data_IF_505077779329
#
_entry.id   IF_505077779329
#
_cell.length_a   1.000
_cell.length_b   1.000
_cell.length_c   1.000
_cell.angle_alpha   90.00
_cell.angle_beta   90.00
_cell.angle_gamma   90.00
#
_symmetry.space_group_name_H-M   'P 1'
#
loop_
_entity.id
_entity.type
_entity.pdbx_description
1 polymer ?
#
# COMPACT_ATOMS: atom_id res chain seq x y z
N UNK A 1 -8.44 -13.09 -17.37
CA UNK A 1 -7.92 -12.66 -16.45
C UNK A 1 -8.57 -10.90 -16.35
N UNK A 2 -8.82 -10.62 -14.93
CA UNK A 2 -9.34 -9.16 -15.12
C UNK A 2 -8.12 -8.28 -14.77
N UNK A 3 -8.08 -6.84 -15.09
CA UNK A 3 -6.99 -6.05 -14.61
C UNK A 3 -6.94 -5.99 -13.34
N UNK A 4 -5.29 -6.39 -13.09
CA UNK A 4 -4.95 -6.11 -11.40
C UNK A 4 -4.08 -4.52 -11.39
N UNK A 5 -4.86 -3.44 -11.90
CA UNK A 5 -3.99 -2.20 -11.94
C UNK A 5 -4.39 -1.56 -10.04
N UNK A 6 -3.16 -1.09 -9.24
CA UNK A 6 -3.23 -0.92 -7.97
C UNK A 6 -2.48 0.19 -8.03
N UNK A 7 -2.99 1.54 -7.06
CA UNK A 7 -2.63 2.43 -7.20
C UNK A 7 -1.17 2.75 -5.80
N UNK A 8 -0.02 3.09 -6.04
CA UNK A 8 0.97 3.17 -5.32
C UNK A 8 1.53 4.21 -5.12
N UNK A 9 2.07 4.82 -3.57
CA UNK A 9 2.24 6.47 -3.01
C UNK A 9 3.98 6.53 -4.22
N UNK A 10 4.09 7.67 -5.22
CA UNK A 10 4.84 7.80 -5.24
C UNK A 10 6.11 8.16 -4.96
N UNK A 11 6.53 8.26 -3.52
CA UNK A 11 7.01 8.27 -2.50
C UNK A 11 8.10 7.18 -2.45
N UNK A 12 7.50 5.88 -2.79
CA UNK A 12 8.12 4.55 -2.41
C UNK A 12 9.17 4.51 -3.54
N UNK A 13 9.31 4.84 -4.72
CA UNK A 13 9.73 5.16 -5.59
C UNK A 13 10.67 6.11 -6.05
N UNK A 14 10.55 7.07 -5.19
CA UNK A 14 11.55 8.51 -5.52
C UNK A 14 12.88 8.16 -3.98
N UNK A 15 14.12 8.92 -4.90
CA UNK A 15 15.46 8.53 -4.56
C UNK A 15 15.76 8.93 -2.71
N UNK A 16 15.14 9.82 -2.89
CA UNK A 16 15.49 10.24 -1.05
C UNK A 16 14.79 9.24 -0.46
N UNK A 17 13.95 8.07 -0.90
CA UNK A 17 13.77 6.53 0.16
C UNK A 17 14.92 6.21 -0.41
N UNK A 18 15.62 5.93 -0.89
CA UNK A 18 16.18 4.39 -1.74
C UNK A 18 17.40 3.98 -0.70
N UNK A 19 17.86 4.63 0.47
CA UNK A 19 18.20 4.35 1.47
C UNK A 19 17.37 3.02 2.31
N UNK A 20 16.42 3.91 2.67
CA UNK A 20 14.99 3.00 3.10
C UNK A 20 15.29 1.94 2.53
N UNK A 21 14.53 1.95 1.73
CA UNK A 21 14.11 1.47 0.83
C UNK A 21 15.14 -0.11 1.15
N UNK A 22 16.64 -0.25 0.36
CA UNK A 22 17.55 -0.86 0.45
C UNK A 22 17.79 -1.51 1.87
N UNK A 23 17.21 -1.01 3.40
CA UNK A 23 17.63 -1.15 4.52
C UNK A 23 16.69 -2.14 4.67
N UNK A 24 14.97 -2.09 4.61
CA UNK A 24 14.06 -2.64 4.09
C UNK A 24 14.54 -3.85 3.11
N UNK A 25 15.19 -3.98 2.56
CA UNK A 25 15.27 -5.05 1.39
C UNK A 25 16.41 -5.88 2.08
N UNK A 26 17.61 -5.36 2.65
CA UNK A 26 18.18 -6.31 3.69
C UNK A 26 17.82 -6.78 4.59
N UNK A 27 17.20 -6.07 5.59
CA UNK A 27 16.33 -6.86 6.84
C UNK A 27 15.56 -7.65 6.76
N UNK A 28 14.60 -7.49 5.88
CA UNK A 28 13.44 -8.13 5.56
C UNK A 28 13.11 -8.93 4.00
N UNK A 29 13.98 -8.54 3.24
CA UNK A 29 13.72 -9.54 1.56
C UNK A 29 12.07 -7.87 0.86
N UNK A 30 12.05 -8.55 0.05
CA UNK A 30 10.62 -7.91 -0.66
C UNK A 30 9.39 -7.49 0.30
N UNK A 31 9.67 -8.29 1.39
CA UNK A 31 8.36 -8.25 2.40
C UNK A 31 7.53 -7.00 2.45
N UNK A 32 8.36 -6.26 3.57
CA UNK A 32 8.37 -5.09 3.58
C UNK A 32 7.43 -3.95 2.38
N UNK A 33 8.58 -4.00 1.43
CA UNK A 33 7.74 -3.32 0.60
C UNK A 33 6.36 -3.91 0.10
N UNK A 34 5.87 -5.39 -0.15
CA UNK A 34 5.35 -5.65 -0.73
C UNK A 34 4.09 -5.52 0.28
N UNK A 35 4.04 -5.59 1.76
CA UNK A 35 3.31 -5.44 2.66
C UNK A 35 2.79 -3.80 2.22
N UNK A 36 3.33 -2.59 2.43
CA UNK A 36 3.07 -1.18 2.14
C UNK A 36 2.43 -1.18 0.30
N UNK A 37 2.63 -1.83 -0.46
CA UNK A 37 1.89 -2.02 -1.60
C UNK A 37 0.98 -3.16 -1.56
N UNK A 38 0.70 -4.04 -0.81
CA UNK A 38 -0.62 -4.85 -0.60
C UNK A 38 -1.62 -4.03 0.38
N UNK A 39 -1.08 -2.95 1.21
CA UNK A 39 -1.91 -2.69 2.47
C UNK A 39 -2.82 -1.09 1.21
N UNK A 40 -2.03 -0.85 0.68
CA UNK A 40 -2.36 0.54 -0.22
C UNK A 40 -3.07 -0.15 -1.42
N UNK A 41 -3.00 -1.39 -1.82
CA UNK A 41 -4.10 -1.87 -2.62
C UNK A 41 -5.47 -1.77 -1.80
N UNK A 42 -5.77 -2.45 -0.92
CA UNK A 42 -6.88 -1.71 -0.12
C UNK A 42 -6.76 -0.54 0.62
N UNK A 43 -6.70 0.73 0.62
CA UNK A 43 -6.28 1.58 1.39
C UNK A 43 -8.14 1.66 1.08
N UNK A 44 -9.27 2.19 0.47
CA UNK A 44 -10.54 2.37 0.65
C UNK A 44 -10.93 1.32 1.44
N UNK A 45 -11.02 0.42 1.62
CA UNK A 45 -11.17 -0.51 2.49
C UNK A 45 -10.78 -0.39 3.91
N UNK A 46 -9.84 0.10 3.92
CA UNK A 46 -8.84 0.33 5.26
C UNK A 46 -9.64 2.11 5.89
N UNK A 47 -10.42 2.23 5.26
CA UNK A 47 -11.01 3.85 5.41
C UNK A 47 -12.13 3.20 6.45
N UNK A 48 -12.53 1.96 6.38
CA UNK A 48 -14.10 1.84 7.13
C UNK A 48 -13.66 0.50 7.84
N UNK A 49 -12.40 0.74 8.48
CA UNK A 49 -11.31 -0.94 9.37
C UNK A 49 -12.15 -1.95 8.92
N UNK A 50 -12.30 -2.43 7.86
CA UNK A 50 -12.70 -3.52 6.95
C UNK A 50 -11.40 -4.64 6.51
N UNK A 51 -9.98 -3.88 6.96
CA UNK A 51 -9.19 -4.38 6.05
C UNK A 51 -8.60 -5.72 7.04
N UNK A 52 -9.22 -6.57 7.76
CA UNK A 52 -8.37 -8.00 8.14
C UNK A 52 -7.73 -8.99 7.30
N UNK A 53 -6.81 -9.51 7.11
CA UNK A 53 -5.81 -10.24 6.58
C UNK A 53 -4.80 -11.33 7.46
N UNK A 54 -5.06 -12.35 6.56
CA UNK A 54 -4.11 -13.50 7.06
C UNK A 54 -2.69 -13.68 6.30
N UNK A 55 -2.10 -14.32 6.65
CA UNK A 55 -0.56 -14.48 6.09
C UNK A 55 -0.70 -14.86 4.95
N UNK A 56 -1.94 -16.29 4.40
CA UNK A 56 -2.45 -16.81 3.47
C UNK A 56 -2.90 -15.87 2.71
N UNK A 57 -3.74 -14.77 3.25
CA UNK A 57 -4.27 -13.52 2.17
C UNK A 57 -2.96 -12.88 1.56
N UNK A 58 -2.05 -12.56 2.50
CA UNK A 58 -0.82 -11.64 1.87
C UNK A 58 -0.39 -12.45 1.01
N UNK A 59 0.34 -13.95 1.49
CA UNK A 59 0.60 -14.66 0.49
C UNK A 59 -0.05 -14.99 -1.24
N UNK A 60 -1.60 -15.23 -1.23
CA UNK A 60 -1.71 -15.21 -2.12
C UNK A 60 -1.91 -14.06 -3.08
N UNK A 61 -1.69 -12.90 -2.97
CA UNK A 61 -2.17 -11.64 -3.77
C UNK A 61 -0.86 -11.02 -4.24
N UNK A 62 0.35 -11.37 -3.41
CA UNK A 62 1.94 -11.21 -3.27
C UNK A 62 2.35 -12.26 -4.49
N UNK A 63 2.25 -13.39 -3.94
CA UNK A 63 3.03 -14.60 -4.69
C UNK A 63 3.64 -14.78 -3.76
N UNK A 64 3.88 -15.05 -2.57
CA UNK A 64 4.70 -16.04 -1.61
C UNK A 64 4.33 -17.19 -1.32
N UNK A 65 5.12 -18.20 -0.52
CA UNK A 65 5.18 -19.20 -0.51
C UNK A 65 5.12 -19.03 1.35
N UNK A 66 3.78 -19.42 1.80
CA UNK A 66 3.55 -19.03 3.32
C UNK A 66 4.78 -19.82 4.05
N UNK A 67 5.07 -21.03 4.27
CA UNK A 67 6.07 -21.47 4.96
C UNK A 67 7.32 -20.28 4.87
N UNK A 68 8.14 -19.56 3.56
CA UNK A 68 9.26 -18.78 3.59
C UNK A 68 8.75 -17.68 4.73
N UNK A 69 7.31 -17.32 4.79
CA UNK A 69 6.78 -16.32 5.81
C UNK A 69 7.14 -16.33 6.85
N UNK A 70 6.17 -17.49 7.29
CA UNK A 70 6.17 -18.07 8.86
C UNK A 70 7.78 -18.12 9.13
N UNK A 71 9.03 -18.86 8.44
CA UNK A 71 10.03 -19.07 8.88
C UNK A 71 10.59 -18.36 9.84
N UNK A 72 11.31 -18.74 11.24
CA UNK A 72 11.32 -18.30 12.55
C UNK A 72 13.07 -17.71 11.70
N UNK A 73 13.09 -16.25 12.10
CA UNK A 73 14.48 -15.54 12.09
C UNK A 73 15.44 -15.86 12.95
N UNK A 74 16.67 -15.94 12.63
CA UNK A 74 17.64 -16.09 13.65
C UNK A 74 18.43 -14.96 14.62
N UNK A 75 18.83 -15.17 15.25
CA UNK A 75 19.32 -13.88 16.04
C UNK A 75 19.73 -13.64 15.99
N UNK A 76 20.96 -13.19 14.78
CA UNK A 76 21.57 -12.40 14.11
C UNK A 76 20.80 -11.47 12.76
N UNK A 77 20.08 -12.24 12.37
CA UNK A 77 18.80 -11.63 11.29
C UNK A 77 18.06 -10.60 12.61
N UNK A 78 17.33 -10.78 13.48
CA UNK A 78 16.23 -10.39 14.41
C UNK A 78 17.41 -9.21 14.54
N UNK A 79 18.64 -9.25 15.45
CA UNK A 79 19.99 -8.25 15.88
C UNK A 79 19.71 -7.48 14.72
N UNK A 80 20.25 -7.42 13.30
CA UNK A 80 20.45 -6.51 12.35
C UNK A 80 18.65 -5.99 11.85
N UNK A 81 17.98 -6.48 12.22
CA UNK A 81 16.38 -5.55 12.05
C UNK A 81 16.31 -4.19 13.11
N UNK A 82 16.63 -5.38 14.45
CA UNK A 82 15.96 -4.48 15.30
C UNK A 82 17.07 -3.51 16.38
N UNK A 83 18.43 -4.26 16.26
CA UNK A 83 19.50 -4.02 16.92
C UNK A 83 20.02 -5.29 17.70
N UNK A 84 21.09 -5.33 18.89
CA UNK A 84 21.46 -6.53 19.51
C UNK A 84 20.18 -6.01 20.84
N UNK A 85 20.44 -5.12 21.28
CA UNK A 85 18.90 -5.27 22.59
C UNK A 85 17.71 -5.09 22.61
N UNK A 86 17.10 -4.92 21.34
CA UNK A 86 15.64 -5.63 21.10
C UNK A 86 15.46 -6.61 20.74
N UNK A 87 14.50 -7.05 21.70
CA UNK A 87 13.69 -8.42 21.33
C UNK A 87 12.67 -7.75 21.24
N UNK A 88 11.68 -7.68 19.79
CA UNK A 88 10.58 -7.39 19.66
C UNK A 88 9.48 -8.61 20.47
N UNK A 89 7.84 -8.14 21.07
CA UNK A 89 7.01 -8.76 21.31
C UNK A 89 5.74 -8.16 21.36
N UNK A 90 4.87 -9.08 20.73
CA UNK A 90 3.74 -8.89 21.27
C UNK A 90 2.71 -9.07 22.83
N UNK A 91 2.53 -7.73 22.93
CA UNK A 91 1.69 -8.28 24.81
C UNK A 91 0.64 -7.51 24.68
N UNK A 92 0.18 -8.85 25.20
CA UNK A 92 -1.96 -8.45 25.16
C UNK A 92 -1.98 -9.00 27.21
N UNK A 93 -3.37 -8.36 27.92
CA UNK A 93 -3.60 -8.95 28.60
C UNK A 93 -5.16 -9.91 27.99
N UNK A 94 -5.13 -10.69 28.67
CA UNK A 94 -6.17 -11.84 29.05
C UNK A 94 -7.70 -11.28 29.32
N UNK A 95 -8.23 -12.22 29.56
CA UNK A 95 -10.06 -11.76 30.13
C UNK A 95 -9.64 -11.53 31.27
N UNK A 96 -8.76 -12.45 32.72
CA UNK A 96 -8.50 -12.42 34.05
C UNK A 96 -7.23 -11.17 34.14
N UNK A 97 -7.14 -11.08 33.15
CA UNK A 97 -5.82 -9.25 33.69
C UNK A 97 -4.30 -9.88 33.53
N UNK A 98 -4.28 -11.16 33.11
CA UNK A 98 -3.02 -11.40 33.43
C UNK A 98 -2.06 -10.69 31.62
N UNK A 99 -0.47 -10.93 32.08
CA UNK A 99 0.26 -10.57 31.01
C UNK A 99 0.31 -11.69 29.85
N UNK A 100 0.53 -11.32 29.03
CA UNK A 100 1.00 -12.73 27.91
C UNK A 100 1.55 -11.85 27.32
N UNK A 101 2.93 -12.33 26.93
CA UNK A 101 3.91 -12.18 25.71
C UNK A 101 3.93 -13.34 24.76
N UNK A 102 4.48 -12.87 23.47
CA UNK A 102 4.80 -13.39 22.51
C UNK A 102 5.94 -13.12 21.72
N UNK A 103 7.12 -13.92 21.32
CA UNK A 103 8.05 -13.08 20.69
C UNK A 103 7.55 -12.81 18.94
N UNK A 104 8.07 -11.85 18.53
CA UNK A 104 8.11 -11.77 17.60
C UNK A 104 9.02 -12.26 16.33
N UNK A 105 9.16 -13.75 16.16
CA UNK A 105 10.56 -13.87 15.41
C UNK A 105 10.36 -14.81 13.84
N UNK A 106 8.88 -14.52 13.47
CA UNK A 106 8.47 -14.87 12.05
C UNK A 106 8.96 -13.37 11.01
N UNK A 107 9.89 -14.29 9.82
CA UNK A 107 9.33 -13.22 8.96
C UNK A 107 8.42 -12.10 8.20
N UNK A 108 7.42 -12.34 8.65
CA UNK A 108 6.03 -11.63 8.22
C UNK A 108 6.08 -10.64 9.54
N UNK A 109 6.24 -11.28 10.93
CA UNK A 109 5.48 -10.42 12.21
C UNK A 109 7.22 -9.59 12.39
N UNK A 110 7.93 -10.02 11.76
CA UNK A 110 9.33 -8.76 12.27
C UNK A 110 9.33 -8.09 11.35
N UNK A 111 8.68 -8.15 9.95
CA UNK A 111 8.48 -6.88 8.56
C UNK A 111 7.67 -6.63 8.74
N UNK A 112 6.08 -6.73 9.21
CA UNK A 112 4.75 -6.33 10.23
C UNK A 112 5.33 -4.96 11.20
N UNK A 113 5.95 -5.49 12.28
CA UNK A 113 6.62 -4.54 13.30
C UNK A 113 7.38 -3.36 13.09
N UNK A 114 8.83 -3.98 12.17
CA UNK A 114 9.45 -3.33 11.73
C UNK A 114 9.13 -1.76 10.84
N UNK A 115 8.08 -2.38 10.19
CA UNK A 115 7.18 -0.94 9.38
C UNK A 115 6.68 -0.44 10.36
N UNK A 116 6.51 -0.46 11.55
CA UNK A 116 5.80 0.54 12.73
C UNK A 116 7.09 1.59 13.20
N UNK A 117 8.15 1.23 13.21
CA UNK A 117 9.18 1.82 13.61
C UNK A 117 10.21 2.86 12.55
N UNK A 118 9.71 2.48 11.35
CA UNK A 118 10.36 3.43 9.69
C UNK A 118 9.40 4.39 9.25
N UNK A 119 10.51 5.67 8.80
CA UNK A 119 9.47 6.71 8.25
C UNK A 119 9.87 6.54 7.06
N UNK A 120 8.62 7.42 6.05
CA UNK A 120 9.07 7.42 4.41
C UNK A 120 9.02 9.24 4.66
N UNK A 121 10.34 9.35 3.67
CA UNK A 121 10.36 10.90 3.89
C UNK A 121 9.48 11.44 2.36
N UNK A 122 9.18 12.27 2.55
CA UNK A 122 8.58 13.12 1.46
C UNK A 122 9.11 15.00 1.89
N UNK A 123 9.60 15.28 0.40
CA UNK A 123 10.22 17.05 -0.15
C UNK A 123 8.78 17.32 -0.22
N UNK A 124 8.85 19.17 0.71
CA UNK A 124 7.37 19.93 -0.30
C UNK A 124 8.13 21.43 0.14
N UNK A 125 7.44 22.31 -1.22
CA UNK A 125 8.00 23.80 -1.01
C UNK A 125 6.84 24.40 -0.49
N UNK A 126 7.23 24.99 0.60
CA UNK A 126 6.43 26.36 1.41
C UNK A 126 6.28 27.32 0.16
N UNK A 127 5.48 28.64 0.06
CA UNK A 127 5.24 29.39 -0.46
C UNK A 127 6.33 30.53 -0.17
N UNK A 128 6.88 30.20 1.08
CA UNK A 128 8.22 30.98 1.30
C UNK A 128 9.28 30.45 0.80
N UNK A 129 9.51 29.42 -0.37
CA UNK A 129 10.26 29.10 -0.75
C UNK A 129 11.06 27.76 -0.23
N UNK A 130 10.74 27.87 1.04
CA UNK A 130 11.65 26.77 1.73
C UNK A 130 11.36 25.46 1.26
N UNK A 131 12.03 24.72 1.54
CA UNK A 131 12.49 22.71 1.54
C UNK A 131 11.98 22.56 2.63
N UNK A 132 10.92 21.81 3.19
CA UNK A 132 10.73 21.05 4.44
C UNK A 132 10.56 19.69 3.71
N UNK A 133 11.21 18.83 4.65
CA UNK A 133 11.59 17.73 4.40
C UNK A 133 10.52 16.58 5.49
N UNK A 134 9.24 15.96 4.94
CA UNK A 134 8.57 15.50 5.73
C UNK A 134 8.56 14.06 6.40
N UNK A 135 8.79 14.11 7.52
CA UNK A 135 8.77 12.37 7.84
C UNK A 135 7.54 11.75 8.55
N UNK A 136 6.73 10.67 7.92
CA UNK A 136 5.72 9.97 8.39
C UNK A 136 5.99 8.66 8.23
N UNK A 137 5.16 7.99 9.44
CA UNK A 137 5.48 6.54 9.84
C UNK A 137 4.42 6.22 9.06
N UNK A 138 5.50 4.72 8.50
CA UNK A 138 4.73 3.51 7.61
C UNK A 138 3.72 3.44 8.08
N UNK A 139 3.50 2.79 9.09
CA UNK A 139 2.52 1.86 10.12
C UNK A 139 1.87 2.76 10.97
N UNK A 140 0.88 3.26 10.97
CA UNK A 140 0.17 3.95 12.66
C UNK A 140 -0.60 2.86 13.50
N UNK A 141 -0.43 1.96 13.44
CA UNK A 141 -1.25 1.12 13.61
C UNK A 141 -1.25 -0.68 13.47
N UNK A 142 -1.18 -1.52 13.86
CA UNK A 142 -1.61 -2.39 13.13
C UNK A 142 -2.54 -3.40 14.61
N UNK A 143 -3.38 -4.21 14.37
CA UNK A 143 -4.08 -5.31 15.51
C UNK A 143 -3.96 -6.80 15.12
N UNK A 144 -4.00 -7.25 15.99
CA UNK A 144 -3.41 -8.53 15.95
C UNK A 144 -5.19 -9.50 16.51
N UNK A 145 -5.46 -10.16 15.96
CA UNK A 145 -6.68 -11.24 16.57
C UNK A 145 -5.97 -12.64 16.82
N UNK A 146 -5.45 -13.17 17.52
CA UNK A 146 -5.27 -14.33 18.20
C UNK A 146 -5.16 -14.57 19.32
N UNK A 147 -5.28 -16.27 19.62
CA UNK A 147 -5.03 -16.60 20.95
C UNK A 147 -4.03 -17.14 21.07
N UNK A 148 -2.51 -16.56 21.60
CA UNK A 148 -2.05 -16.90 22.46
C UNK A 148 -1.41 -17.97 22.97
N UNK A 149 -2.45 -18.54 24.04
CA UNK A 149 -3.06 -19.44 24.83
C UNK A 149 -2.91 -21.06 24.18
N UNK A 150 -3.59 -20.81 22.83
CA UNK A 150 -3.93 -22.34 22.11
C UNK A 150 -2.70 -23.04 21.88
N UNK A 151 -2.23 -24.20 21.86
CA UNK A 151 -0.87 -24.85 21.70
C UNK A 151 -1.26 -25.41 20.07
N UNK A 152 -2.66 -25.58 19.23
CA UNK A 152 -3.10 -25.36 18.14
C UNK A 152 -2.53 -23.78 17.48
N UNK A 153 -2.37 -23.68 16.49
CA UNK A 153 -1.81 -22.44 16.00
C UNK A 153 -3.35 -22.22 15.31
N UNK A 154 -3.93 -20.91 16.30
CA UNK A 154 -5.05 -20.37 15.81
C UNK A 154 -4.47 -19.56 14.59
N UNK A 155 -5.76 -19.48 13.70
CA UNK A 155 -5.68 -18.53 12.06
C UNK A 155 -5.26 -17.14 13.16
N UNK A 156 -4.48 -16.34 12.73
CA UNK A 156 -3.50 -15.25 12.86
C UNK A 156 -4.45 -13.99 12.01
N UNK A 157 -4.91 -13.23 12.35
CA UNK A 157 -5.97 -12.20 11.76
C UNK A 157 -5.08 -11.17 12.14
N UNK A 158 -4.45 -10.15 10.80
CA UNK A 158 -4.02 -8.88 11.50
C UNK A 158 -4.72 -7.56 10.52
N UNK A 159 -4.51 -6.41 10.87
CA UNK A 159 -5.22 -5.26 10.62
C UNK A 159 -4.26 -4.43 10.61
N UNK A 160 -3.68 -3.65 9.23
CA UNK A 160 -2.36 -2.46 9.69
C UNK A 160 -2.95 -1.16 8.95
N UNK A 161 -2.98 -0.31 9.31
CA UNK A 161 -3.23 0.91 9.00
C UNK A 161 -1.88 1.90 8.58
N UNK A 162 -1.66 2.15 7.18
CA UNK A 162 -0.76 3.07 7.25
C UNK A 162 -1.67 4.65 7.37
N UNK A 163 -0.54 5.38 7.30
CA UNK A 163 -0.72 6.33 7.84
C UNK A 163 -1.41 7.45 6.77
N UNK A 164 -2.63 8.70 7.92
CA UNK A 164 -3.14 9.24 6.64
C UNK A 164 -2.79 10.16 5.54
N UNK A 165 -1.30 10.37 5.92
CA UNK A 165 -0.65 11.36 4.60
C UNK A 165 0.10 9.92 3.77
N UNK A 166 0.39 8.58 3.68
CA UNK A 166 0.50 7.89 2.53
C UNK A 166 -1.00 7.43 2.17
N UNK A 167 -1.63 7.01 2.92
CA UNK A 167 -3.35 7.04 2.07
C UNK A 167 -3.46 8.28 1.24
N UNK A 168 -3.07 9.49 1.58
CA UNK A 168 -3.46 10.68 0.88
C UNK A 168 -3.05 10.48 -0.79
N UNK A 169 -1.61 10.23 -0.58
CA UNK A 169 -0.60 9.93 -1.84
C UNK A 169 -1.35 8.64 -2.63
N UNK A 170 -2.44 8.29 -2.38
CA UNK A 170 -3.25 6.97 -3.19
C UNK A 170 -4.56 8.00 -3.60
N UNK A 171 -4.92 9.40 -3.35
CA UNK A 171 -5.54 10.41 -3.83
C UNK A 171 -4.79 10.60 -5.30
N UNK A 172 -3.58 11.46 -4.42
CA UNK A 172 -3.30 12.46 -4.89
C UNK A 172 -1.66 12.32 -5.59
N UNK A 173 -1.19 11.78 -5.40
CA UNK A 173 0.52 11.57 -5.87
C UNK A 173 0.58 9.71 -5.96
N UNK A 174 0.06 9.01 -6.92
CA UNK A 174 0.16 7.64 -7.25
C UNK A 174 0.89 7.53 -8.21
N UNK A 175 1.63 6.62 -8.48
CA UNK A 175 1.56 5.50 -9.92
C UNK A 175 0.68 4.38 -9.92
N UNK A 176 0.30 3.86 -10.95
CA UNK A 176 -0.37 2.56 -11.20
C UNK A 176 0.54 1.69 -11.54
N UNK A 177 0.98 0.14 -10.64
CA UNK A 177 1.20 -0.83 -10.65
C UNK A 177 0.17 -1.60 -11.03
N UNK A 178 0.65 -2.47 -12.25
CA UNK A 178 -0.06 -3.80 -12.74
C UNK A 178 0.76 -5.30 -11.66
N UNK A 179 -0.26 -5.76 -10.86
CA UNK A 179 0.43 -6.65 -9.61
C UNK A 179 0.59 -7.81 -10.25
N UNK A 180 -0.21 -8.32 -11.44
CA UNK A 180 0.54 -9.77 -12.22
C UNK A 180 1.95 -9.83 -12.33
N UNK A 181 2.02 -8.55 -13.33
CA UNK A 181 3.14 -8.44 -13.49
C UNK A 181 4.38 -8.38 -12.46
N UNK A 182 4.23 -7.47 -11.26
CA UNK A 182 4.65 -7.21 -10.36
C UNK A 182 5.33 -8.71 -9.71
N UNK A 183 4.13 -9.65 -9.16
CA UNK A 183 4.23 -10.74 -8.86
C UNK A 183 4.78 -11.50 -9.32
N UNK A 184 5.02 -11.55 -10.77
CA UNK A 184 5.71 -12.19 -11.99
C UNK A 184 7.36 -12.29 -11.75
N UNK A 185 7.39 -11.19 -11.03
CA UNK A 185 9.03 -10.59 -11.34
C UNK A 185 9.91 -11.42 -9.99
N UNK A 186 10.88 -11.81 -10.72
CA UNK A 186 11.79 -12.15 -9.35
C UNK A 186 12.26 -11.12 -8.55
N UNK A 187 11.98 -11.26 -6.35
CA UNK A 187 12.20 -10.35 -5.77
C UNK A 187 13.01 -9.47 -5.87
N UNK A 188 14.63 -9.63 -6.87
CA UNK A 188 15.33 -8.67 -6.82
C UNK A 188 14.94 -7.63 -7.89
N UNK A 189 13.89 -7.76 -8.35
CA UNK A 189 13.84 -6.74 -9.35
C UNK A 189 12.38 -5.99 -9.10
N UNK A 190 11.39 -6.15 -8.43
CA UNK A 190 10.51 -5.72 -7.76
C UNK A 190 10.61 -4.04 -7.55
N UNK A 191 11.61 -3.89 -6.53
CA UNK A 191 11.96 -2.00 -6.87
C UNK A 191 11.91 -1.71 -8.21
N UNK A 192 12.49 -1.82 -8.88
CA UNK A 192 12.92 -1.77 -10.05
C UNK A 192 11.48 -1.75 -11.27
N UNK A 193 10.12 -2.45 -10.83
CA UNK A 193 8.69 -2.15 -11.38
C UNK A 193 8.58 -0.49 -10.60
N UNK A 194 9.00 -0.12 -9.25
CA UNK A 194 8.18 1.13 -9.04
C UNK A 194 8.97 2.35 -10.35
N UNK A 195 10.23 1.60 -10.33
CA UNK A 195 10.76 2.57 -11.60
C UNK A 195 9.96 2.63 -12.95
N UNK A 196 9.55 1.30 -13.03
CA UNK A 196 8.66 1.39 -14.16
C UNK A 196 7.64 1.93 -14.42
N UNK A 197 6.74 1.77 -13.23
CA UNK A 197 5.27 2.59 -12.65
C UNK A 197 5.59 4.13 -13.06
N UNK A 198 6.80 4.55 -12.18
CA UNK A 198 6.70 5.50 -12.37
C UNK A 198 7.44 6.31 -14.03
N UNK A 199 7.73 5.79 -14.64
CA UNK A 199 7.94 5.77 -16.73
C UNK A 199 6.90 5.86 -16.62
N UNK A 200 6.01 4.97 -16.96
CA UNK A 200 4.30 4.89 -17.59
C UNK A 200 4.06 6.12 -17.74
N UNK A 201 4.01 6.57 -16.15
CA UNK A 201 3.38 7.78 -15.65
C UNK A 201 3.69 9.25 -16.57
N UNK A 202 5.21 9.31 -16.07
CA UNK A 202 5.86 10.30 -17.36
C UNK A 202 5.71 10.42 -18.73
N UNK A 203 5.96 9.09 -19.29
CA UNK A 203 6.05 9.37 -20.97
C UNK A 203 4.36 9.53 -21.07
N UNK A 204 3.27 9.09 -20.41
CA UNK A 204 1.88 9.73 -20.88
C UNK A 204 1.65 10.89 -20.57
N UNK A 205 2.16 11.62 -19.40
CA UNK A 205 2.44 12.77 -19.48
C UNK A 205 2.90 13.55 -20.51
N UNK A 206 4.30 13.02 -21.01
CA UNK A 206 4.79 14.15 -21.91
C UNK A 206 4.08 13.73 -23.19
N UNK A 207 3.55 12.82 -23.58
CA UNK A 207 2.40 12.75 -25.09
C UNK A 207 1.43 13.59 -24.73
N UNK A 208 1.12 13.82 -23.63
CA UNK A 208 -0.15 14.67 -23.74
C UNK A 208 0.59 16.14 -24.04
N UNK A 209 1.59 16.52 -23.92
CA UNK A 209 2.48 17.73 -23.89
C UNK A 209 3.00 17.81 -25.78
N UNK A 210 2.89 16.98 -25.91
CA UNK A 210 3.29 16.53 -27.50
C UNK A 210 4.90 16.61 -27.50
N UNK A 211 5.58 16.02 -26.32
CA UNK A 211 6.90 15.91 -25.90
C UNK A 211 7.33 14.62 -26.60
N UNK A 212 8.83 14.52 -26.73
CA UNK A 212 9.32 12.98 -26.62
C UNK A 212 8.87 12.20 -26.12
N UNK A 213 8.31 11.10 -26.19
CA UNK A 213 7.58 9.87 -25.16
C UNK A 213 8.68 9.07 -25.00
N UNK A 214 9.82 9.44 -24.14
CA UNK A 214 11.21 8.32 -23.51
C UNK A 214 10.97 9.03 -22.21
N UNK A 215 11.33 8.21 -21.45
CA UNK A 215 12.18 8.46 -19.97
C UNK A 215 13.86 7.66 -20.12
N UNK A 216 14.37 8.50 -19.72
CA UNK A 216 16.24 8.81 -19.67
C UNK A 216 16.91 8.27 -18.58
N UNK A 217 17.43 7.06 -18.47
CA UNK A 217 18.60 7.11 -17.38
C UNK A 217 20.10 6.61 -17.84
N UNK A 218 20.95 6.67 -16.78
CA UNK A 218 22.40 6.40 -17.62
C UNK A 218 22.19 4.53 -17.27
N UNK A 219 23.82 4.04 -18.14
CA UNK A 219 23.57 2.49 -17.45
C UNK A 219 24.45 2.30 -15.83
N UNK A 220 24.84 3.66 -15.43
CA UNK A 220 25.32 3.75 -13.67
C UNK A 220 24.32 3.66 -13.11
N UNK A 221 22.97 4.75 -12.99
CA UNK A 221 21.48 4.84 -12.67
C UNK A 221 21.09 3.30 -12.83
N UNK A 222 20.87 2.81 -13.77
CA UNK A 222 20.56 1.47 -13.85
C UNK A 222 21.39 0.70 -12.95
N UNK A 223 22.15 0.30 -13.36
CA UNK A 223 23.25 -0.62 -12.56
C UNK A 223 23.07 -0.29 -10.88
N UNK A 224 23.17 0.67 -10.36
CA UNK A 224 22.41 1.06 -9.04
C UNK A 224 20.97 0.54 -8.87
N UNK A 225 19.89 0.70 -9.15
CA UNK A 225 18.77 0.44 -9.09
C UNK A 225 18.51 -1.16 -9.22
N UNK A 226 19.68 -1.98 -10.06
CA UNK A 226 19.67 -3.45 -10.19
C UNK A 226 20.53 -4.08 -9.66
N UNK A 227 21.29 -3.31 -8.93
CA UNK A 227 22.32 -4.06 -7.63
C UNK A 227 23.68 -4.61 -8.61
N UNK A 228 23.81 -4.44 -9.67
CA UNK A 228 25.22 -4.28 -10.65
C UNK A 228 26.47 -4.01 -9.98
N UNK A 229 27.27 -4.69 -9.19
CA UNK A 229 28.63 -3.93 -9.29
C UNK A 229 29.25 -4.69 -9.99
N UNK A 230 29.94 -4.32 -11.00
CA UNK A 230 30.80 -4.44 -12.10
C UNK A 230 31.46 -2.92 -12.51
N UNK A 231 32.92 -2.78 -12.27
CA UNK A 231 33.83 -2.02 -12.35
C UNK A 231 33.93 -1.64 -14.08
N UNK A 232 34.00 -2.70 -14.82
CA UNK A 232 34.15 -2.33 -16.03
C UNK A 232 32.84 -1.97 -17.37
N UNK A 233 32.93 -0.39 -17.43
CA UNK A 233 31.69 0.31 -18.15
C UNK A 233 30.92 -0.51 -19.31
N UNK A 234 31.89 -1.44 -20.23
CA UNK A 234 31.38 -2.22 -21.40
C UNK A 234 30.91 -3.35 -21.13
N UNK A 235 31.28 -3.97 -19.69
CA UNK A 235 30.45 -5.48 -19.36
C UNK A 235 29.04 -5.22 -18.47
N UNK A 236 29.43 -3.53 -17.65
CA UNK A 236 28.37 -3.26 -16.69
C UNK A 236 27.13 -2.93 -17.93
N UNK A 237 26.93 -2.60 -18.96
CA UNK A 237 26.11 -2.21 -19.87
C UNK A 237 25.82 -3.53 -20.58
N UNK A 238 26.59 -4.51 -21.02
CA UNK A 238 26.24 -5.75 -21.00
C UNK A 238 24.84 -5.92 -20.42
N UNK A 239 25.37 -6.40 -19.12
CA UNK A 239 24.65 -6.59 -18.23
C UNK A 239 23.36 -6.00 -17.34
N UNK A 240 23.54 -4.80 -17.75
CA UNK A 240 21.57 -3.87 -17.51
C UNK A 240 21.04 -4.27 -19.06
N UNK A 241 21.59 -4.71 -20.29
CA UNK A 241 20.85 -5.18 -21.48
C UNK A 241 20.60 -6.52 -21.12
N UNK A 242 21.36 -7.23 -20.47
CA UNK A 242 20.79 -8.55 -20.68
C UNK A 242 19.48 -9.02 -19.10
N UNK A 243 19.92 -7.79 -18.50
CA UNK A 243 19.34 -8.20 -17.31
C UNK A 243 17.35 -7.58 -17.94
N UNK A 244 17.54 -6.28 -19.05
CA UNK A 244 16.28 -5.59 -19.33
C UNK A 244 15.36 -6.37 -20.10
N UNK A 245 16.14 -7.34 -21.21
CA UNK A 245 15.58 -8.57 -21.70
C UNK A 245 15.13 -9.09 -21.25
N UNK A 246 15.41 -9.82 -19.89
CA UNK A 246 15.10 -11.13 -18.70
C UNK A 246 14.01 -10.42 -18.29
N UNK A 247 13.96 -9.61 -17.64
CA UNK A 247 12.65 -8.52 -17.06
C UNK A 247 11.66 -8.79 -18.30
N UNK A 248 11.87 -8.27 -19.08
CA UNK A 248 10.31 -8.36 -20.12
C UNK A 248 10.33 -9.84 -20.21
N UNK A 249 10.79 -10.84 -19.99
CA UNK A 249 10.15 -12.54 -20.68
C UNK A 249 9.30 -12.56 -19.19
N UNK A 250 9.11 -11.93 -18.17
CA UNK A 250 8.29 -12.16 -17.21
C UNK A 250 6.95 -11.12 -16.83
N UNK A 251 7.14 -10.01 -17.91
CA UNK A 251 5.80 -9.03 -17.80
C UNK A 251 5.24 -9.47 -19.40
N UNK A 252 3.66 -9.09 -18.69
CA UNK A 252 2.78 -9.61 -19.88
C UNK A 252 1.60 -8.08 -20.15
N UNK A 253 1.84 -6.95 -19.83
CA UNK A 253 0.83 -5.99 -19.84
C UNK A 253 2.03 -4.63 -19.51
N UNK A 254 3.24 -4.73 -19.06
CA UNK A 254 4.18 -3.62 -18.53
C UNK A 254 5.84 -3.58 -19.50
N UNK A 255 5.42 -4.21 -20.30
CA UNK A 255 6.54 -4.69 -21.56
C UNK A 255 6.71 -3.29 -22.13
N UNK A 256 8.71 -3.01 -21.90
CA UNK A 256 8.90 -1.99 -22.44
C UNK A 256 9.76 -1.97 -23.68
N UNK A 257 10.22 -1.07 -24.15
CA UNK A 257 11.59 -0.68 -25.27
C UNK A 257 12.52 -0.15 -24.67
N UNK A 258 13.95 -0.65 -25.06
CA UNK A 258 14.76 0.00 -24.68
C UNK A 258 16.25 0.09 -25.74
N UNK A 259 16.48 1.52 -25.36
CA UNK A 259 18.10 1.64 -26.54
C UNK A 259 18.77 2.41 -26.07
N UNK A 260 20.39 2.35 -26.47
CA UNK A 260 21.50 2.59 -25.80
C UNK A 260 21.61 3.58 -26.88
N UNK A 261 21.93 5.27 -26.69
CA UNK A 261 22.15 6.15 -27.63
C UNK A 261 23.34 7.20 -26.88
N UNK A 262 23.86 7.69 -28.05
CA UNK A 262 25.56 8.36 -27.81
C UNK A 262 24.81 9.59 -27.16
N UNK A 263 25.34 10.33 -26.20
CA UNK A 263 25.02 11.62 -25.89
C UNK A 263 25.91 12.49 -26.62
N UNK A 264 25.63 13.86 -26.87
CA UNK A 264 26.15 14.76 -27.47
C UNK A 264 27.98 14.84 -26.92
N UNK A 265 28.85 14.29 -27.73
CA UNK A 265 30.30 14.57 -27.30
C UNK A 265 30.62 13.22 -26.73
N UNK A 266 29.93 12.35 -26.10
CA UNK A 266 30.24 11.43 -25.72
C UNK A 266 30.85 10.33 -26.25
N UNK A 267 32.29 9.36 -26.26
CA UNK A 267 32.21 8.43 -26.95
C UNK A 267 31.81 6.85 -26.86
N UNK A 268 30.71 6.99 -26.21
CA UNK A 268 29.93 5.87 -25.60
C UNK A 268 28.93 5.76 -25.88
N UNK A 269 27.90 5.14 -26.08
CA UNK A 269 26.41 4.64 -25.90
C UNK A 269 26.48 4.66 -24.51
N UNK A 270 26.13 5.75 -23.55
CA UNK A 270 25.49 5.23 -21.55
C UNK A 270 24.48 5.98 -21.59
N UNK A 271 23.76 6.39 -22.38
CA UNK A 271 22.68 6.66 -22.20
C UNK A 271 21.55 5.85 -22.56
N UNK A 272 20.25 5.54 -21.74
CA UNK A 272 19.64 4.52 -22.22
C UNK A 272 18.15 5.28 -22.06
N UNK A 273 17.21 5.35 -23.79
CA UNK A 273 16.11 5.49 -23.59
C UNK A 273 15.23 4.56 -23.18
N UNK A 274 14.12 4.77 -22.78
CA UNK A 274 12.74 4.00 -22.16
C UNK A 274 11.85 4.11 -23.18
N UNK A 275 10.76 3.78 -23.64
CA UNK A 275 9.32 3.59 -24.42
C UNK A 275 8.58 2.55 -23.79
N UNK A 276 7.42 2.58 -23.88
CA UNK A 276 6.21 1.99 -23.55
C UNK A 276 5.58 1.53 -25.04
N UNK A 277 5.27 0.58 -25.61
CA UNK A 277 4.13 0.31 -26.65
C UNK A 277 2.94 1.26 -26.29
N UNK A 278 2.14 1.60 -26.95
CA UNK A 278 0.69 2.45 -26.92
C UNK A 278 -0.06 1.26 -26.14
N UNK A 279 -0.13 0.20 -26.64
CA UNK A 279 -1.25 -0.34 -25.75
C UNK A 279 -1.20 -0.85 -23.99
N UNK A 280 0.28 -1.03 -23.71
CA UNK A 280 0.97 -0.69 -22.23
C UNK A 280 0.05 0.68 -21.76
N UNK A 281 0.71 2.18 -22.63
CA UNK A 281 -0.20 3.21 -21.84
C UNK A 281 -1.09 3.32 -21.96
N UNK A 282 -2.14 2.81 -22.58
CA UNK A 282 -3.47 2.94 -22.60
C UNK A 282 -3.93 1.68 -21.40
N UNK A 283 -3.36 0.81 -21.55
CA UNK A 283 -3.84 -0.56 -20.34
C UNK A 283 -3.35 -0.10 -18.49
N UNK A 284 -2.43 1.34 -18.66
CA UNK A 284 -1.93 2.01 -17.68
C UNK A 284 -3.09 2.99 -17.09
N UNK A 285 -4.44 2.94 -17.23
CA UNK A 285 -5.58 3.76 -17.22
C UNK A 285 -6.38 3.07 -16.50
N UNK A 286 -6.98 3.66 -15.39
CA UNK A 286 -7.92 3.28 -14.50
C UNK A 286 -9.67 3.67 -14.55
N UNK A 287 -9.81 4.42 -15.84
CA UNK A 287 -10.77 5.01 -16.45
C UNK A 287 -11.69 5.11 -15.62
N UNK A 288 -13.21 4.87 -15.11
CA UNK A 288 -14.19 5.32 -14.34
C UNK A 288 -13.58 5.22 -13.16
N UNK A 289 -12.75 3.97 -12.81
CA UNK A 289 -12.21 4.04 -11.09
C UNK A 289 -11.54 4.90 -10.79
N UNK A 290 -10.61 6.02 -11.29
CA UNK A 290 -10.39 7.23 -11.18
C UNK A 290 -11.10 8.22 -10.81
N UNK A 291 -12.17 8.58 -11.79
CA UNK A 291 -13.77 9.35 -11.43
C UNK A 291 -14.15 9.01 -10.34
N UNK A 292 -14.39 7.68 -10.20
CA UNK A 292 -15.13 7.51 -8.86
C UNK A 292 -14.36 7.81 -7.29
N UNK A 293 -12.68 7.53 -7.25
CA UNK A 293 -12.24 8.01 -6.45
C UNK A 293 -11.72 9.40 -5.99
N UNK A 294 -11.72 9.93 -7.49
CA UNK A 294 -11.74 11.81 -7.31
C UNK A 294 -12.95 12.07 -6.93
N UNK A 295 -14.29 11.90 -6.84
CA UNK A 295 -15.30 12.40 -6.61
C UNK A 295 -16.04 12.13 -5.36
N UNK A 296 -15.40 10.84 -4.51
CA UNK A 296 -14.97 10.37 -3.16
C UNK A 296 -14.93 11.57 -2.47
N UNK A 297 -13.69 11.68 -2.94
CA UNK A 297 -12.66 12.64 -1.97
C UNK A 297 -13.17 13.63 -2.14
N UNK A 298 -13.40 14.19 -3.42
CA UNK A 298 -14.17 15.89 -2.79
C UNK A 298 -15.78 15.70 -2.13
N UNK A 299 -16.46 14.64 -2.64
CA UNK A 299 -17.51 15.05 -0.98
C UNK A 299 -17.15 14.60 0.19
N UNK A 300 -15.89 13.07 0.35
CA UNK A 300 -15.44 13.75 1.98
C UNK A 300 -15.22 14.51 2.52
N UNK A 301 -14.41 15.83 1.75
CA UNK A 301 -13.53 17.05 2.13
C UNK A 301 -15.37 17.76 2.25
N UNK A 302 -16.13 17.90 1.10
CA UNK A 302 -17.03 18.66 1.39
C UNK A 302 -18.40 17.92 2.80
N UNK A 303 -18.23 16.53 2.84
CA UNK A 303 -18.81 16.44 4.22
C UNK A 303 -17.99 16.33 5.38
N UNK A 304 -16.81 16.93 5.24
CA UNK A 304 -15.95 17.52 6.68
C UNK A 304 -16.50 18.65 7.25
N UNK A 305 -16.20 19.81 5.88
CA UNK A 305 -16.37 21.22 5.80
C UNK A 305 -18.03 21.05 6.38
N UNK A 306 -18.94 20.71 6.11
CA UNK A 306 -20.23 20.44 6.74
C UNK A 306 -20.69 20.18 8.19
N UNK A 307 -19.69 19.25 8.58
CA UNK A 307 -19.33 18.54 10.13
C UNK A 307 -18.57 19.81 10.46
N UNK A 308 -17.52 20.06 10.09
CA UNK A 308 -16.04 21.01 11.18
C UNK A 308 -17.11 22.26 11.23
N UNK A 309 -17.89 22.37 10.53
CA UNK A 309 -18.59 24.45 9.64
C UNK A 309 -19.80 24.55 9.74
N UNK A 310 -20.72 24.02 10.66
CA UNK A 310 -22.43 23.94 10.32
C UNK A 310 -22.63 25.29 9.51
N UNK A 311 -22.33 26.50 10.30
CA UNK A 311 -22.96 27.74 10.17
C UNK A 311 -22.83 28.66 9.01
N UNK A 312 -22.13 27.53 7.87
CA UNK A 312 -21.82 28.26 6.73
C UNK A 312 -22.84 28.01 5.90
N UNK A 313 -22.92 29.34 4.50
CA UNK A 313 -23.98 28.53 3.73
C UNK A 313 -23.50 27.89 2.68
N UNK A 314 -23.94 27.74 1.29
CA UNK A 314 -23.34 26.84 0.76
C UNK A 314 -22.49 27.88 -0.65
N UNK A 315 -22.39 28.82 -0.32
CA UNK A 315 -21.17 29.66 -0.93
C UNK A 315 -20.39 30.02 -0.05
N UNK A 316 -20.15 29.93 0.89
CA UNK A 316 -19.47 30.08 1.98
C UNK A 316 -18.54 28.56 2.21
N UNK A 317 -19.34 27.29 2.25
CA UNK A 317 -19.05 26.34 2.26
C UNK A 317 -17.86 25.81 0.74
N UNK A 318 -18.43 26.44 -0.29
CA UNK A 318 -17.13 26.05 -1.55
C UNK A 318 -15.91 27.01 -1.12
N UNK A 319 -16.36 28.06 -0.69
CA UNK A 319 -14.79 28.86 -0.22
C UNK A 319 -13.59 28.25 0.94
N UNK A 320 -14.89 27.81 1.57
CA UNK A 320 -14.22 26.81 3.00
C UNK A 320 -13.36 25.82 2.80
N UNK A 321 -14.05 24.52 1.73
CA UNK A 321 -13.35 23.15 0.87
C UNK A 321 -12.44 24.17 0.34
N UNK A 322 -11.75 24.96 -0.38
CA UNK A 322 -11.05 25.61 -0.77
C UNK A 322 -9.67 26.36 0.14
N UNK A 323 -10.24 26.59 0.83
CA UNK A 323 -9.26 26.95 2.12
C UNK A 323 -9.09 25.69 3.02
N UNK A 324 -9.65 24.76 3.31
CA UNK A 324 -9.39 23.27 3.56
C UNK A 324 -7.80 22.77 2.90
N UNK A 325 -8.51 22.67 1.50
CA UNK A 325 -7.15 21.98 0.64
C UNK A 325 -5.88 22.78 0.39
N UNK A 326 -6.00 24.50 0.53
CA UNK A 326 -4.60 25.09 0.50
C UNK A 326 -4.26 25.27 1.79
N UNK A 327 -4.98 24.94 2.96
CA UNK A 327 -4.07 25.27 4.06
C UNK A 327 -3.19 23.88 4.76
N UNK A 328 -2.31 24.16 5.00
CA UNK A 328 -1.62 22.66 5.49
C UNK A 328 -2.19 22.15 6.68
N UNK A 329 -2.37 22.82 7.60
CA UNK A 329 -3.11 22.86 9.04
C UNK A 329 -4.34 21.97 8.96
N UNK A 330 -5.31 22.68 8.25
CA UNK A 330 -6.60 22.90 8.03
C UNK A 330 -6.74 21.18 7.53
N UNK A 331 -6.06 21.08 5.96
CA UNK A 331 -5.45 19.69 5.63
C UNK A 331 -5.10 18.82 6.46
N UNK A 332 -4.42 18.82 7.01
CA UNK A 332 -3.95 17.41 8.19
C UNK A 332 -5.18 17.41 8.99
N UNK A 333 -5.77 18.31 9.79
CA UNK A 333 -6.88 18.17 10.51
C UNK A 333 -8.23 16.93 9.27
N UNK A 334 -8.41 17.46 8.32
CA UNK A 334 -9.51 16.44 7.91
C UNK A 334 -8.71 14.91 7.75
N UNK A 335 -6.87 15.64 6.70
CA UNK A 335 -7.02 13.90 7.17
C UNK A 335 -6.89 12.99 7.83
N UNK A 336 -6.97 13.34 9.64
CA UNK A 336 -7.15 13.05 10.55
C UNK A 336 -8.34 12.31 10.84
N UNK A 337 -9.62 13.52 10.57
CA UNK A 337 -10.51 12.76 10.76
C UNK A 337 -11.09 12.15 9.44
N UNK A 338 -10.93 11.72 7.91
CA UNK A 338 -11.09 11.41 6.57
C UNK A 338 -10.77 9.81 7.25
N UNK A 339 -9.98 9.70 8.04
CA UNK A 339 -9.07 8.54 8.41
C UNK A 339 -9.30 8.32 9.96
N UNK A 340 -10.35 8.66 10.79
CA UNK A 340 -11.04 8.28 11.74
C UNK A 340 -12.40 7.29 11.43
N UNK A 341 -12.43 6.43 12.42
CA UNK A 341 -13.91 6.18 12.66
C UNK A 341 -15.82 7.23 12.88
N UNK A 342 -15.26 8.55 12.96
CA UNK A 342 -16.28 9.25 12.73
C UNK A 342 -16.78 9.31 11.62
N UNK A 343 -18.07 9.29 11.95
CA UNK A 343 -19.22 9.44 10.45
C UNK A 343 -18.71 8.87 9.30
N UNK A 344 -18.21 7.07 9.84
CA UNK A 344 -18.06 5.72 9.51
C UNK A 344 -19.10 5.88 8.31
N UNK A 345 -20.39 5.46 8.64
CA UNK A 345 -21.41 5.50 7.87
C UNK A 345 -21.93 6.60 7.08
N UNK A 346 -21.81 7.75 6.67
CA UNK A 346 -21.73 8.63 6.07
C UNK A 346 -20.50 8.86 4.88
N UNK A 347 -19.37 8.42 5.46
CA UNK A 347 -18.08 8.38 4.43
C UNK A 347 -18.78 6.95 3.48
N UNK A 348 -18.82 5.87 4.00
CA UNK A 348 -19.54 4.93 3.14
C UNK A 348 -20.42 5.42 2.36
N UNK A 349 -21.55 5.64 2.91
CA UNK A 349 -23.14 6.07 1.86
C UNK A 349 -22.27 7.06 0.65
N UNK A 350 -21.34 8.01 1.13
CA UNK A 350 -20.58 8.82 0.02
C UNK A 350 -19.79 7.98 -1.23
N UNK A 351 -19.54 7.16 -0.87
CA UNK A 351 -18.55 6.30 -1.52
C UNK A 351 -19.44 4.94 -2.72
N UNK A 352 -20.53 4.72 -1.67
CA UNK A 352 -21.47 3.72 -2.66
C UNK A 352 -21.92 4.58 -3.27
N UNK A 353 -22.87 5.57 -3.29
CA UNK A 353 -23.47 6.68 -4.08
C UNK A 353 -22.68 7.25 -4.99
N UNK A 354 -21.04 7.43 -5.28
CA UNK A 354 -20.30 7.99 -6.02
C UNK A 354 -19.98 6.90 -6.89
N UNK A 355 -19.86 5.47 -6.66
CA UNK A 355 -19.66 4.50 -7.08
C UNK A 355 -20.85 4.02 -8.37
N UNK A 356 -21.72 4.08 -7.82
CA UNK A 356 -23.49 3.81 -8.22
C UNK A 356 -23.21 4.69 -9.34
N UNK A 357 -23.38 5.80 -9.64
CA UNK A 357 -23.43 6.84 -10.14
C UNK A 357 -22.72 7.10 -11.11
N UNK A 358 -21.48 6.64 -10.93
CA UNK A 358 -20.20 6.38 -12.50
C UNK A 358 -20.26 4.71 -12.53
N UNK A 359 -20.70 3.83 -12.33
CA UNK A 359 -20.30 2.47 -12.74
C UNK A 359 -21.96 1.48 -12.91
N UNK A 360 -22.95 2.16 -12.62
CA UNK A 360 -24.28 1.94 -12.03
C UNK A 360 -24.57 0.22 -11.84
N UNK A 361 -23.22 0.09 -10.99
CA UNK A 361 -23.92 -1.01 -10.04
C UNK A 361 -23.29 -0.87 -7.95
N UNK A 362 -23.46 -1.46 -7.13
CA UNK A 362 -22.98 -1.64 -6.08
C UNK A 362 -21.16 -2.13 -6.53
N UNK A 363 -20.20 -1.58 -5.26
CA UNK A 363 -19.22 -1.77 -5.14
C UNK A 363 -19.10 -3.50 -4.84
N UNK A 364 -18.22 -4.12 -5.25
CA UNK A 364 -18.05 -5.57 -5.24
C UNK A 364 -17.85 -5.69 -3.12
N UNK A 365 -18.87 -6.82 -2.72
CA UNK A 365 -18.57 -7.10 -1.25
C UNK A 365 -19.95 -6.06 -0.61
N UNK A 366 -20.15 -5.40 -1.75
CA UNK A 366 -21.47 -4.19 -0.79
C UNK A 366 -22.92 -5.02 -1.16
N UNK A 367 -23.41 -5.16 0.08
CA UNK A 367 -25.03 -5.30 -0.42
C UNK A 367 -26.00 -3.88 -0.22
N UNK A 368 -26.90 -4.41 -0.96
CA UNK A 368 -28.27 -3.06 -1.06
C UNK A 368 -28.65 -2.42 0.60
N UNK A 369 -28.62 -4.10 0.99
CA UNK A 369 -29.25 -3.71 2.72
C UNK A 369 -28.42 -2.52 3.84
N UNK A 370 -27.04 -2.88 2.93
CA UNK A 370 -26.11 -2.27 4.07
C UNK A 370 -26.48 -0.60 3.81
N UNK A 371 -27.26 -0.64 2.52
CA UNK A 371 -28.01 1.15 2.56
C UNK A 371 -28.98 0.96 3.47
N UNK A 372 -29.93 0.32 3.35
CA UNK A 372 -30.90 0.28 4.19
C UNK A 372 -30.72 0.57 6.17
N UNK A 373 -29.74 0.04 6.50
CA UNK A 373 -29.05 -0.25 8.05
C UNK A 373 -28.81 0.88 7.78
N UNK A 374 -27.59 1.65 6.94
CA UNK A 374 -27.53 3.30 7.27
C UNK A 374 -28.11 3.93 7.53
N UNK A 375 -29.50 3.51 7.48
CA UNK A 375 -30.56 4.90 8.18
C UNK A 375 -31.72 4.06 9.16
N UNK A 376 -30.58 2.59 10.12
CA UNK A 376 -31.68 2.61 11.10
C UNK A 376 -30.43 1.91 11.98
N UNK A 377 -30.05 2.31 13.22
CA UNK A 377 -28.53 2.10 14.07
C UNK A 377 -27.81 1.00 14.10
N UNK A 378 -27.13 0.21 13.08
CA UNK A 378 -26.67 -1.13 13.10
C UNK A 378 -25.07 -0.80 13.44
N UNK A 379 -24.45 -1.19 14.51
CA UNK A 379 -22.71 -1.21 14.94
C UNK A 379 -22.57 -2.37 14.61
N UNK A 380 -21.65 -2.55 13.79
CA UNK A 380 -20.56 -3.83 13.33
C UNK A 380 -20.95 -4.96 14.50
N UNK A 381 -21.22 -5.91 14.17
CA UNK A 381 -21.17 -7.18 15.09
C UNK A 381 -19.94 -7.31 16.37
N UNK A 382 -20.52 -7.02 17.17
CA UNK A 382 -18.80 -7.09 18.51
C UNK A 382 -18.31 -8.73 18.29
N UNK A 383 -16.94 -8.56 19.07
CA UNK A 383 -16.38 -9.82 18.72
C UNK A 383 -16.74 -11.16 19.17
N UNK A 384 -17.74 -11.08 20.50
CA UNK A 384 -18.49 -11.53 21.21
C UNK A 384 -19.65 -12.75 20.43
N UNK A 385 -20.11 -12.45 18.91
CA UNK A 385 -20.63 -13.36 18.47
C UNK A 385 -19.72 -14.33 17.60
N UNK A 386 -18.33 -13.88 17.09
CA UNK A 386 -17.43 -15.13 17.34
C UNK A 386 -17.09 -16.16 18.40
N UNK A 387 -17.74 -15.89 19.73
CA UNK A 387 -17.25 -16.70 20.38
C UNK A 387 -18.20 -17.22 20.77
N UNK A 388 -19.12 -17.98 20.33
CA UNK A 388 -19.83 -19.01 20.57
C UNK A 388 -19.19 -20.40 20.59
N UNK A 389 -19.12 -21.04 21.97
CA UNK A 389 -18.59 -22.74 21.56
C UNK A 389 -19.98 -22.58 21.27
N UNK A 390 -19.84 -23.87 20.21
CA UNK A 390 -20.91 -24.93 19.68
C UNK A 390 -21.38 -25.86 20.59
N UNK A 391 -22.10 -25.74 21.20
CA UNK A 391 -22.84 -27.07 22.26
C UNK A 391 -23.12 -28.34 21.59
N UNK A 392 -22.10 -28.76 21.12
CA UNK A 392 -22.28 -30.07 20.64
C UNK A 392 -22.89 -31.12 21.75
N UNK A 393 -23.95 -31.69 21.68
CA UNK A 393 -24.58 -32.73 22.47
C UNK A 393 -25.00 -32.55 23.77
N UNK A 394 -26.67 -32.29 23.68
CA UNK A 394 -27.46 -32.84 24.45
C UNK A 394 -26.85 -34.44 24.80
N UNK A 395 -26.74 -35.02 25.68
CA UNK A 395 -26.86 -36.26 26.33
C UNK A 395 -27.21 -36.19 27.18
N UNK A 396 -28.55 -36.82 27.02
CA UNK A 396 -29.42 -37.49 27.37
C UNK A 396 -29.56 -38.47 27.93
N UNK A 397 -29.31 -39.01 29.42
CA UNK A 397 -29.14 -39.76 30.17
C UNK A 397 -29.97 -39.64 31.42
N UNK A 398 -31.28 -39.91 31.57
CA UNK A 398 -31.96 -40.32 32.13
C UNK A 398 -32.12 -42.38 31.88
N UNK A 399 -31.57 -43.05 32.43
CA UNK A 399 -31.91 -44.24 33.65
C UNK A 399 -30.93 -44.34 34.19
N UNK A 400 -31.74 -45.24 35.48
CA UNK A 400 -30.52 -45.89 36.86
C UNK A 400 -30.37 -46.99 36.91
N UNK A 401 -29.56 -47.69 37.64
CA UNK A 401 -29.29 -49.45 37.72
C UNK A 401 -27.83 -49.01 38.38
N UNK A 402 -28.13 -49.70 39.65
CA UNK A 402 -27.35 -49.94 40.64
C UNK A 402 -26.02 -49.03 41.08
#
# INVERSE_FOLDING_TARGET
MAKELIRVPRVLGESYNSVLIERLYEAGGNVMLDLIIYLGSYHLKDLFGTSWFSVEDFCRKMGYDRTNLQRKLDSRQLAAMFGKNMQPEYVCTDTAGQRISHPIETVFEAALYKLGLENLCYPTIGEDGRTSYNFVQILKRFDIMTDFKTKKSTKRLYSAVVSPEIKNFMFSLYNLLELQDYRSLPSRYRYFYLELSKMVYLIKYKTTKNEAPFYVLTVDQLAKKLGIEIAEPKDRKKKVASILKKMNTYLKYTNFNFSFVKGDHERWAYTVLFSFPRHTLHYFDEGQYAVVVKKFYKNLLGLYVEIAYPDTDMAVRRKKIKEVEEDAGLYKEFLLWANSPESVEKKKQIYISDFVAVFGRFPEGWAQEELESANGTEVAPAPEEFISPETDGAVNMDDPAV
#
